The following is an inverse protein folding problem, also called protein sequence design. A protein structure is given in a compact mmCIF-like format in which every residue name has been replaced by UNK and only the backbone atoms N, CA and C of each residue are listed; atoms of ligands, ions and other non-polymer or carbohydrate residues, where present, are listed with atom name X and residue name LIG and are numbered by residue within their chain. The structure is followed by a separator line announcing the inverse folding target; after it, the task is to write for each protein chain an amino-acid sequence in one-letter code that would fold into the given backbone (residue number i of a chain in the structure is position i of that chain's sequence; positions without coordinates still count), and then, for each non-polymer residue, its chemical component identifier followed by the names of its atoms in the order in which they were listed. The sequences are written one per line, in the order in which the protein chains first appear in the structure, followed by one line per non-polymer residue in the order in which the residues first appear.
data_IF_166681166365
#
_entry.id   IF_166681166365
#
_cell.length_a   1.000
_cell.length_b   1.000
_cell.length_c   1.000
_cell.angle_alpha   90.00
_cell.angle_beta   90.00
_cell.angle_gamma   90.00
#
_symmetry.space_group_name_H-M   'P 1'
#
loop_
_entity.id
_entity.type
_entity.pdbx_description
1 polymer ?
#
# COMPACT_ATOMS: atom_id res chain seq x y z
N UNK A 1 18.21 -27.07 -10.64
CA UNK A 1 17.39 -26.68 -9.71
C UNK A 1 16.45 -26.00 -10.39
N UNK A 2 15.18 -26.10 -9.32
CA UNK A 2 14.03 -26.00 -9.74
C UNK A 2 13.70 -24.58 -8.74
N UNK A 3 13.96 -23.09 -9.66
CA UNK A 3 13.01 -21.79 -8.98
C UNK A 3 11.47 -22.17 -8.72
N UNK A 4 11.71 -21.34 -7.56
CA UNK A 4 10.37 -20.72 -7.19
C UNK A 4 9.40 -20.58 -7.83
N UNK A 5 10.63 -19.38 -8.95
CA UNK A 5 9.79 -18.71 -9.65
C UNK A 5 9.96 -18.70 -11.23
N UNK A 6 9.16 -18.81 -12.15
CA UNK A 6 9.42 -18.99 -13.33
C UNK A 6 10.59 -17.98 -14.45
N UNK A 7 9.97 -16.68 -13.98
CA UNK A 7 10.75 -15.42 -14.24
C UNK A 7 11.61 -14.59 -13.54
N UNK A 8 12.70 -14.60 -14.07
CA UNK A 8 14.23 -13.99 -13.00
C UNK A 8 13.68 -12.55 -12.89
N UNK A 9 14.18 -11.66 -11.99
CA UNK A 9 14.17 -10.40 -11.98
C UNK A 9 14.76 -9.80 -13.05
N UNK A 10 15.76 -10.09 -13.13
CA UNK A 10 16.99 -9.58 -13.95
C UNK A 10 16.63 -9.34 -15.99
N UNK A 11 15.94 -10.43 -15.90
CA UNK A 11 15.63 -10.38 -17.26
C UNK A 11 13.78 -9.95 -17.77
N UNK A 12 13.19 -9.91 -16.76
CA UNK A 12 11.63 -8.90 -16.84
C UNK A 12 10.93 -8.67 -15.95
N UNK A 13 11.60 -7.26 -15.01
CA UNK A 13 10.99 -7.03 -13.42
C UNK A 13 9.81 -6.76 -13.45
N UNK A 14 8.89 -6.44 -14.64
CA UNK A 14 7.55 -6.34 -14.36
C UNK A 14 6.52 -7.57 -13.82
N UNK A 15 7.26 -8.67 -15.02
CA UNK A 15 6.77 -9.73 -14.93
C UNK A 15 7.03 -10.92 -13.84
N UNK A 16 8.02 -10.66 -12.85
CA UNK A 16 8.98 -11.08 -11.97
C UNK A 16 8.04 -10.48 -10.38
N UNK A 17 8.03 -9.33 -10.46
CA UNK A 17 7.34 -8.60 -9.46
C UNK A 17 6.07 -8.29 -9.49
N UNK A 18 4.65 -9.09 -10.68
CA UNK A 18 3.81 -9.90 -10.45
C UNK A 18 3.63 -11.34 -9.80
N UNK A 19 4.76 -12.23 -10.23
CA UNK A 19 4.74 -13.35 -9.86
C UNK A 19 5.09 -13.85 -8.72
N UNK A 20 5.98 -12.87 -7.89
CA UNK A 20 6.82 -12.71 -6.67
C UNK A 20 5.55 -12.49 -5.80
N UNK A 21 4.34 -11.47 -6.10
CA UNK A 21 3.29 -10.86 -5.10
C UNK A 21 2.68 -12.09 -5.28
N UNK A 22 1.70 -12.85 -6.21
CA UNK A 22 1.24 -13.78 -6.35
C UNK A 22 1.74 -14.84 -5.56
N UNK A 23 3.03 -15.77 -6.26
CA UNK A 23 3.20 -16.75 -4.97
C UNK A 23 3.33 -16.74 -4.19
N UNK A 24 3.72 -15.55 -3.39
CA UNK A 24 3.93 -14.95 -2.12
C UNK A 24 2.45 -14.88 -1.53
N UNK A 25 1.49 -15.01 -1.94
CA UNK A 25 0.25 -14.29 -1.64
C UNK A 25 -0.21 -13.66 -0.67
N UNK A 26 0.56 -12.20 -1.38
CA UNK A 26 0.52 -11.28 -0.73
C UNK A 26 -0.42 -10.21 -1.08
N UNK A 27 -0.88 -10.25 -2.76
CA UNK A 27 -2.45 -9.43 -3.44
C UNK A 27 -2.69 -10.01 -4.62
N UNK A 28 -3.69 -9.55 -4.69
CA UNK A 28 -4.31 -10.62 -5.97
C UNK A 28 -4.98 -9.18 -6.90
N UNK A 29 -5.08 -9.32 -7.78
CA UNK A 29 -6.21 -7.98 -8.67
C UNK A 29 -7.60 -8.04 -8.10
N UNK A 30 -8.06 -7.29 -8.04
CA UNK A 30 -9.34 -6.48 -7.81
C UNK A 30 -10.26 -6.60 -9.25
N UNK A 31 -11.47 -6.87 -9.15
CA UNK A 31 -12.54 -6.47 -10.42
C UNK A 31 -12.40 -4.98 -10.95
N UNK A 32 -11.61 -4.25 -10.29
CA UNK A 32 -11.77 -2.60 -10.47
C UNK A 32 -10.52 -2.39 -10.76
N UNK A 33 -10.23 -1.83 -11.67
CA UNK A 33 -8.88 -1.36 -12.58
C UNK A 33 -7.92 -0.50 -11.94
N UNK A 34 -6.65 -1.04 -11.63
CA UNK A 34 -6.22 -0.17 -10.65
C UNK A 34 -5.78 -0.34 -9.24
N UNK A 35 -6.85 -1.53 -9.08
CA UNK A 35 -6.94 -2.01 -7.78
C UNK A 35 -6.57 -3.02 -7.39
N UNK A 36 -6.26 -3.80 -6.00
CA UNK A 36 -5.44 -4.97 -5.75
C UNK A 36 -6.71 -5.63 -4.80
N UNK A 37 -6.64 -6.62 -3.98
CA UNK A 37 -7.06 -7.14 -3.03
C UNK A 37 -5.86 -7.22 -2.12
N UNK A 38 -5.22 -6.37 -0.90
CA UNK A 38 -4.15 -6.83 0.05
C UNK A 38 -4.43 -8.29 0.88
N UNK A 39 -3.90 -9.44 0.63
CA UNK A 39 -4.45 -10.43 1.57
C UNK A 39 -3.58 -10.26 2.59
N UNK A 40 -3.63 -11.48 3.81
CA UNK A 40 -3.48 -11.50 4.99
C UNK A 40 -2.08 -11.20 5.46
N UNK A 41 -1.17 -11.87 4.56
CA UNK A 41 0.04 -12.29 3.99
C UNK A 41 0.71 -10.91 3.94
N UNK A 42 -0.35 -10.14 3.23
CA UNK A 42 0.23 -8.78 2.32
C UNK A 42 0.24 -7.53 3.16
N UNK A 43 -1.19 -7.52 4.08
CA UNK A 43 -2.02 -7.26 5.05
C UNK A 43 -0.60 -6.84 6.55
N UNK A 44 -0.73 -8.08 6.91
CA UNK A 44 0.25 -8.30 7.88
C UNK A 44 1.56 -7.71 7.93
N UNK A 45 2.30 -7.15 6.94
CA UNK A 45 3.39 -6.38 6.74
C UNK A 45 2.95 -5.13 6.54
N UNK A 46 1.88 -4.10 6.62
CA UNK A 46 1.42 -3.10 6.83
C UNK A 46 0.79 -2.66 7.83
N UNK A 47 0.19 -3.42 8.29
CA UNK A 47 0.11 -3.80 10.08
C UNK A 47 1.26 -3.58 11.22
N UNK A 48 2.53 -4.19 10.72
CA UNK A 48 3.84 -3.83 11.02
C UNK A 48 4.33 -2.86 10.97
N UNK A 49 3.90 -1.88 9.58
CA UNK A 49 4.77 -1.24 9.64
C UNK A 49 4.03 0.07 10.60
N UNK A 50 2.74 0.00 10.36
CA UNK A 50 1.93 1.02 10.90
C UNK A 50 1.89 1.13 12.30
N UNK A 51 2.20 0.42 13.31
CA UNK A 51 2.68 -0.25 14.68
C UNK A 51 3.78 0.64 14.88
N UNK A 52 4.85 -0.01 13.92
CA UNK A 52 5.81 0.91 14.46
C UNK A 52 6.23 2.21 14.25
N UNK A 53 5.43 2.68 12.99
CA UNK A 53 5.22 4.41 12.90
C UNK A 53 4.49 4.97 13.85
N UNK A 54 3.53 4.61 14.12
CA UNK A 54 2.63 5.07 15.26
C UNK A 54 3.53 5.26 16.54
N UNK A 55 4.10 3.79 17.13
CA UNK A 55 4.96 4.11 18.57
C UNK A 55 5.72 5.28 18.12
N UNK A 56 6.46 5.73 17.03
CA UNK A 56 7.56 6.48 17.14
C UNK A 56 6.78 8.10 16.81
N UNK A 57 5.49 7.63 16.27
CA UNK A 57 4.77 9.61 16.54
C UNK A 57 4.20 9.51 17.55
N UNK A 58 3.69 8.93 18.65
CA UNK A 58 3.28 9.08 20.04
C UNK A 58 4.83 9.25 21.01
N UNK A 59 5.52 8.64 20.95
CA UNK A 59 6.79 8.72 21.43
C UNK A 59 7.31 10.58 21.49
N UNK A 60 6.77 11.45 20.41
CA UNK A 60 7.16 12.93 20.25
C UNK A 60 5.65 13.56 20.78
N UNK A 61 4.95 12.92 21.91
CA UNK A 61 3.90 13.21 22.36
C UNK A 61 2.26 13.77 21.25
N UNK A 62 2.24 13.45 19.96
CA UNK A 62 1.49 13.72 19.01
C UNK A 62 0.18 12.60 19.55
N UNK A 63 -0.66 12.92 19.02
CA UNK A 63 -1.67 11.27 18.95
C UNK A 63 -2.77 11.77 17.57
N UNK A 64 -3.19 10.59 17.28
CA UNK A 64 -4.06 10.66 16.08
C UNK A 64 -5.17 11.12 16.06
N UNK A 65 -5.55 11.56 14.93
CA UNK A 65 -7.03 12.08 15.04
C UNK A 65 -7.37 11.32 13.35
N UNK A 66 -8.88 11.26 13.58
CA UNK A 66 -9.35 11.03 12.34
C UNK A 66 -10.66 11.88 11.54
N UNK A 67 -10.40 12.87 10.50
CA UNK A 67 -10.90 13.62 10.05
C UNK A 67 -11.81 12.65 8.46
N UNK A 68 -13.12 13.25 8.20
CA UNK A 68 -13.61 13.05 6.86
C UNK A 68 -12.98 13.08 6.10
N UNK A 69 -13.38 11.20 4.93
CA UNK A 69 -12.53 11.11 3.87
C UNK A 69 -13.51 12.27 2.54
N UNK A 70 -14.20 12.99 3.09
CA UNK A 70 -15.40 13.57 1.91
C UNK A 70 -15.29 14.74 2.79
N UNK A 71 -15.18 16.06 2.26
CA UNK A 71 -15.01 17.42 2.11
C UNK A 71 -15.77 18.21 1.09
N UNK A 72 -16.76 19.10 1.55
CA UNK A 72 -17.22 20.18 0.40
C UNK A 72 -16.60 20.44 -0.39
N UNK A 73 -16.76 20.49 -1.56
CA UNK A 73 -15.93 21.28 -2.93
C UNK A 73 -15.17 22.16 -2.79
N UNK A 74 -16.26 23.02 -2.17
CA UNK A 74 -15.68 24.57 -1.75
C UNK A 74 -14.55 24.96 -1.10
N UNK A 75 -13.88 23.84 -0.09
CA UNK A 75 -12.91 23.14 0.07
C UNK A 75 -11.67 23.14 -0.28
N UNK A 76 -11.95 22.54 -1.17
CA UNK A 76 -10.34 21.98 -2.18
C UNK A 76 -10.77 23.77 -3.40
N UNK A 77 -11.20 23.98 -3.53
CA UNK A 77 -11.81 25.12 -4.31
C UNK A 77 -10.48 26.24 -3.47
N UNK A 78 -11.01 26.60 -2.31
CA UNK A 78 -10.21 27.32 -1.69
C UNK A 78 -8.30 27.23 -1.71
N UNK A 79 -7.68 26.19 -1.77
CA UNK A 79 -6.60 25.51 -2.04
C UNK A 79 -6.33 26.03 -3.75
N UNK A 80 -6.83 26.05 -4.32
CA UNK A 80 -6.25 26.44 -5.61
C UNK A 80 -5.90 27.52 -6.16
N UNK A 81 -6.08 28.25 -5.26
CA UNK A 81 -5.39 29.78 -5.22
C UNK A 81 -3.71 29.70 -4.85
N UNK A 82 -3.00 28.41 -4.31
CA UNK A 82 -1.94 28.35 -3.23
C UNK A 82 -1.13 27.29 -4.24
N UNK A 83 -1.71 27.23 -5.50
CA UNK A 83 -1.38 26.26 -6.81
C UNK A 83 -1.09 27.30 -8.32
#
# INVERSE_FOLDING_TARGET
MRHALTVKREDDFAAWYQAAIAEGQMAEESGVRGCMVIKPWGYGIWERIQRLLDDRIKATGHDNAYFPLFIPLSNFEREADHV
#
